data_IF_284510624114
#
_entry.id   IF_284510624114
#
_cell.length_a   1.000
_cell.length_b   1.000
_cell.length_c   1.000
_cell.angle_alpha   90.00
_cell.angle_beta   90.00
_cell.angle_gamma   90.00
#
_symmetry.space_group_name_H-M   'P 1'
#
loop_
_entity.id
_entity.type
_entity.pdbx_description
1 polymer ?
#
# COMPACT_ATOMS: atom_id res chain seq x y z
N UNK A 1 23.74 12.51 8.95
CA UNK A 1 22.92 11.28 8.51
C UNK A 1 23.29 11.22 7.40
N UNK A 2 23.55 9.68 7.01
CA UNK A 2 23.48 8.93 5.42
C UNK A 2 21.95 8.44 5.37
N UNK A 3 21.42 9.59 5.06
CA UNK A 3 20.25 8.98 4.35
C UNK A 3 20.38 7.76 3.15
N UNK A 4 20.35 6.73 3.10
CA UNK A 4 20.33 5.15 2.28
C UNK A 4 19.14 6.00 1.50
N UNK A 5 19.08 6.26 0.06
CA UNK A 5 18.37 6.50 -0.66
C UNK A 5 17.49 5.05 -1.41
N UNK A 6 16.62 4.45 -0.32
CA UNK A 6 16.02 3.42 -0.68
C UNK A 6 14.85 3.24 -2.31
N UNK A 7 15.87 2.85 -2.97
CA UNK A 7 15.63 2.86 -4.35
C UNK A 7 13.60 2.00 -4.37
N UNK A 8 12.43 2.34 -4.48
CA UNK A 8 11.42 1.36 -4.51
C UNK A 8 11.66 0.87 -5.89
N UNK A 9 11.51 -0.38 -5.15
CA UNK A 9 11.71 -1.65 -6.26
C UNK A 9 10.91 -1.07 -7.18
N UNK A 10 10.76 -1.56 -8.36
CA UNK A 10 10.03 -1.23 -9.31
C UNK A 10 8.43 -1.82 -9.14
N UNK A 11 7.36 -1.13 -9.11
CA UNK A 11 5.80 -2.58 -8.61
C UNK A 11 6.37 -3.45 -9.54
N UNK A 12 6.13 -4.57 -9.36
CA UNK A 12 5.68 -5.92 -10.09
C UNK A 12 4.33 -6.21 -10.62
N UNK A 13 4.89 -6.83 -11.85
CA UNK A 13 3.56 -7.06 -12.72
C UNK A 13 2.76 -8.01 -12.54
N UNK A 14 2.83 -8.94 -11.13
CA UNK A 14 2.28 -9.59 -10.54
C UNK A 14 1.89 -9.55 -9.18
N UNK A 15 0.96 -9.98 -8.53
CA UNK A 15 0.51 -10.34 -7.29
C UNK A 15 1.35 -10.77 -6.19
N UNK A 16 1.82 -10.08 -5.05
CA UNK A 16 2.89 -10.67 -4.70
C UNK A 16 1.93 -11.96 -3.64
N UNK A 17 1.29 -12.42 -3.25
CA UNK A 17 0.43 -13.21 -2.47
C UNK A 17 0.00 -14.81 -3.45
N UNK A 18 -0.22 -14.28 -4.49
CA UNK A 18 -0.29 -15.34 -5.46
C UNK A 18 0.31 -15.25 -6.73
N UNK A 19 0.93 -14.68 -7.09
CA UNK A 19 1.85 -14.38 -8.45
C UNK A 19 1.06 -14.32 -9.60
N UNK A 20 -0.62 -14.07 -9.78
CA UNK A 20 -0.99 -13.85 -10.25
C UNK A 20 -1.01 -12.70 -11.43
N UNK A 21 -0.73 -12.51 -13.05
CA UNK A 21 -0.32 -11.33 -13.41
C UNK A 21 -1.47 -10.14 -13.15
N UNK A 22 -1.05 -9.18 -12.70
CA UNK A 22 -2.15 -7.79 -12.72
C UNK A 22 -2.63 -7.59 -14.20
N UNK A 23 -4.10 -6.88 -13.48
CA UNK A 23 -4.29 -6.27 -15.15
C UNK A 23 -4.10 -5.11 -14.78
N UNK A 24 -3.94 -3.89 -16.23
CA UNK A 24 -3.49 -2.52 -16.37
C UNK A 24 -4.73 -1.84 -14.93
N UNK A 25 -5.88 -2.01 -14.48
CA UNK A 25 -6.79 -1.58 -13.69
C UNK A 25 -5.79 -1.83 -12.00
N UNK A 26 -5.72 -3.35 -12.01
CA UNK A 26 -4.93 -3.40 -10.45
C UNK A 26 -3.59 -2.44 -10.80
N UNK A 27 -2.56 -2.50 -11.65
CA UNK A 27 -1.65 -2.14 -11.42
C UNK A 27 -1.41 -0.24 -11.52
N UNK A 28 -2.70 -0.11 -12.15
CA UNK A 28 -3.20 1.37 -11.91
C UNK A 28 -3.24 1.81 -10.48
N UNK A 29 -4.52 0.91 -9.85
CA UNK A 29 -4.67 1.21 -8.18
C UNK A 29 -3.42 0.89 -7.53
N UNK A 30 -2.36 0.45 -7.63
CA UNK A 30 -1.53 -0.24 -6.91
C UNK A 30 -0.14 0.79 -6.56
N UNK A 31 -0.38 1.69 -7.99
CA UNK A 31 0.65 2.96 -8.25
C UNK A 31 -0.17 3.97 -7.83
N UNK A 32 -1.66 4.33 -7.72
CA UNK A 32 -2.43 5.45 -7.14
C UNK A 32 -1.95 5.76 -5.37
N UNK A 33 -2.22 3.81 -5.17
CA UNK A 33 -2.19 3.99 -3.54
C UNK A 33 -0.69 3.78 -2.98
N UNK A 34 0.41 3.39 -3.85
CA UNK A 34 1.71 3.09 -3.62
C UNK A 34 1.88 2.07 -2.54
N UNK A 35 1.44 1.12 -2.69
CA UNK A 35 1.03 0.09 -1.70
C UNK A 35 1.62 -1.44 -2.66
N UNK A 36 1.96 -2.40 -2.19
CA UNK A 36 2.73 -3.45 -2.51
C UNK A 36 1.36 -4.38 -3.83
N UNK A 37 1.99 -4.92 -4.83
CA UNK A 37 1.72 -5.19 -5.61
C UNK A 37 0.37 -6.22 -5.25
N UNK A 38 -0.71 -5.84 -5.41
CA UNK A 38 -1.94 -6.49 -5.32
C UNK A 38 -3.15 -7.00 -6.27
N UNK A 39 -3.47 -8.01 -6.22
CA UNK A 39 -4.35 -8.17 -7.70
C UNK A 39 -5.64 -7.52 -6.67
N UNK A 40 -6.90 -7.17 -7.21
CA UNK A 40 -8.24 -6.77 -6.67
C UNK A 40 -8.37 -7.39 -5.57
N UNK A 41 -8.48 -9.04 -5.60
CA UNK A 41 -8.95 -9.90 -4.54
C UNK A 41 -8.13 -9.80 -3.35
N UNK A 42 -6.99 -9.53 -3.16
CA UNK A 42 -6.10 -9.55 -2.22
C UNK A 42 -5.99 -8.04 -1.48
N UNK A 43 -5.49 -6.73 -2.57
CA UNK A 43 -6.13 -5.88 -2.41
C UNK A 43 -6.90 -5.34 -1.56
N UNK A 44 -8.20 -5.77 -1.42
CA UNK A 44 -9.42 -5.72 -0.78
C UNK A 44 -9.40 -5.90 1.16
N UNK A 45 -8.18 -7.07 1.19
CA UNK A 45 -7.60 -7.69 2.40
C UNK A 45 -6.80 -6.59 3.20
N UNK A 46 -5.88 -5.85 2.34
CA UNK A 46 -4.80 -4.94 2.73
C UNK A 46 -5.52 -3.18 3.07
N UNK A 47 -7.02 -3.26 3.01
CA UNK A 47 -7.47 -2.06 3.37
C UNK A 47 -6.70 -1.44 4.69
N UNK A 48 -5.75 -0.23 4.72
CA UNK A 48 -5.33 -0.14 6.28
C UNK A 48 -6.46 0.50 6.70
N UNK A 49 -7.08 -0.31 7.45
CA UNK A 49 -8.18 0.18 8.87
C UNK A 49 -7.51 1.49 9.54
N UNK A 50 -8.11 2.13 9.25
CA UNK A 50 -8.51 3.68 9.66
C UNK A 50 -6.59 3.86 10.34
N UNK A 51 -5.85 4.35 9.97
CA UNK A 51 -4.69 4.75 10.78
C UNK A 51 -5.30 6.06 11.47
N UNK A 52 -5.43 5.31 12.84
CA UNK A 52 -5.69 6.17 14.09
C UNK A 52 -5.34 7.85 13.60
N UNK A 53 -5.83 8.59 13.46
CA UNK A 53 -5.29 9.74 14.32
C UNK A 53 -5.43 10.05 15.50
N UNK A 54 -4.01 9.52 15.90
CA UNK A 54 -3.75 10.04 17.03
C UNK A 54 -2.75 11.30 17.18
N UNK A 55 -4.20 12.11 16.67
CA UNK A 55 -4.19 13.29 17.06
C UNK A 55 -5.14 13.47 18.34
N UNK A 56 -3.92 13.24 19.19
CA UNK A 56 -4.38 13.67 20.72
C UNK A 56 -5.23 14.82 21.35
N UNK A 57 -7.15 14.59 21.50
CA UNK A 57 -7.85 15.90 22.15
C UNK A 57 -7.60 15.40 24.08
N UNK A 58 -6.44 16.09 24.42
CA UNK A 58 -6.36 16.67 25.58
C UNK A 58 -7.65 16.59 26.57
N UNK A 59 -7.00 15.97 27.94
CA UNK A 59 -8.42 16.68 29.12
C UNK A 59 -9.12 18.07 28.99
N UNK A 60 -9.65 18.46 29.21
CA UNK A 60 -10.48 19.08 30.40
C UNK A 60 -11.92 19.29 30.74
N UNK A 61 -12.30 19.02 31.12
CA UNK A 61 -14.05 19.23 31.93
C UNK A 61 -14.25 18.30 33.44
#
# INVERSE_FOLDING_TARGET
MDLEEKTLDRVGDRCEECGAKLTPAELQAVLESGGPALCSIHAAEDEPGLAADEAGFIEDA
#
